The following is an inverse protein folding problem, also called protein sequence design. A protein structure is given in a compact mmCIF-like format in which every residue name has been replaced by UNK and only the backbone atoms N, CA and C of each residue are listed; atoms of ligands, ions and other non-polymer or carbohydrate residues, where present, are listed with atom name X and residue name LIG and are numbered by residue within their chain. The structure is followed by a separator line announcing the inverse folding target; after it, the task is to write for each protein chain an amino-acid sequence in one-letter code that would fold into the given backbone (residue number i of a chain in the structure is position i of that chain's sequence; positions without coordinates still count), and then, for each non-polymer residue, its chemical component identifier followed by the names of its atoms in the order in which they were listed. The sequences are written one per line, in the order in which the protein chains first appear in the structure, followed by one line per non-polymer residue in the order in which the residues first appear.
data_IF_751527612176
#
_entry.id   IF_751527612176
#
_cell.length_a   1.000
_cell.length_b   1.000
_cell.length_c   1.000
_cell.angle_alpha   90.00
_cell.angle_beta   90.00
_cell.angle_gamma   90.00
#
_symmetry.space_group_name_H-M   'P 1'
#
loop_
_entity.id
_entity.type
_entity.pdbx_description
1 polymer ?
#
# COMPACT_ATOMS: atom_id res chain seq x y z
N UNK A 1 -4.78 49.90 29.05
CA UNK A 1 -3.60 48.75 28.78
C UNK A 1 -4.27 48.20 27.72
N UNK A 2 -3.61 47.37 27.44
CA UNK A 2 -3.61 45.45 26.73
C UNK A 2 -5.03 44.81 27.23
N UNK A 3 -5.32 44.41 26.17
CA UNK A 3 -5.79 43.47 24.84
C UNK A 3 -6.99 42.92 24.25
N UNK A 4 -7.04 42.96 23.24
CA UNK A 4 -7.48 41.76 22.49
C UNK A 4 -6.92 40.96 22.13
N UNK A 5 -7.42 39.55 22.73
CA UNK A 5 -7.14 38.45 22.50
C UNK A 5 -7.83 37.30 21.95
N UNK A 6 -8.81 37.04 20.90
CA UNK A 6 -8.53 35.57 20.58
C UNK A 6 -9.36 34.70 20.99
N UNK A 7 -10.51 34.69 20.46
CA UNK A 7 -11.21 33.05 19.77
C UNK A 7 -10.19 31.96 20.53
N UNK A 8 -10.59 30.64 21.38
CA UNK A 8 -9.70 29.34 21.41
C UNK A 8 -10.54 28.84 20.22
N UNK A 9 -9.86 28.55 18.99
CA UNK A 9 -9.85 27.81 17.93
C UNK A 9 -10.07 26.67 18.33
N UNK A 10 -10.69 25.80 17.69
CA UNK A 10 -10.82 24.28 17.30
C UNK A 10 -9.85 23.80 17.35
N UNK A 11 -8.86 22.98 18.27
CA UNK A 11 -7.76 21.69 16.78
C UNK A 11 -8.51 20.69 16.40
N UNK A 12 -8.87 22.20 14.79
CA UNK A 12 -8.86 20.51 13.98
C UNK A 12 -7.16 20.35 13.58
N UNK A 13 -7.02 18.90 13.73
CA UNK A 13 -6.00 18.49 13.12
C UNK A 13 -5.05 18.43 13.83
N UNK A 14 -4.64 17.14 14.47
CA UNK A 14 -3.67 16.47 14.49
C UNK A 14 -3.24 15.15 13.80
N UNK A 15 -3.86 15.00 13.09
CA UNK A 15 -3.73 13.50 12.05
C UNK A 15 -2.67 13.67 11.31
N UNK A 16 -1.70 13.84 11.74
CA UNK A 16 -0.20 14.07 11.68
C UNK A 16 0.36 13.20 12.56
N UNK A 17 0.16 12.21 12.32
CA UNK A 17 1.03 10.85 13.14
C UNK A 17 1.70 10.05 11.91
N UNK A 18 3.03 10.59 11.80
CA UNK A 18 3.81 9.69 11.30
C UNK A 18 4.00 9.82 10.02
N UNK A 19 4.28 10.55 9.09
CA UNK A 19 5.01 11.06 7.53
C UNK A 19 6.61 10.40 7.75
N UNK A 20 6.83 9.32 8.12
CA UNK A 20 8.36 8.45 8.44
C UNK A 20 8.27 7.40 8.36
N UNK A 21 7.34 6.97 6.72
CA UNK A 21 7.45 5.42 6.45
C UNK A 21 6.75 5.70 5.10
N UNK A 22 7.61 6.63 4.11
CA UNK A 22 6.59 6.73 2.53
C UNK A 22 7.11 6.26 1.20
N UNK A 23 8.63 5.69 1.51
CA UNK A 23 9.08 4.91 0.37
C UNK A 23 8.52 3.85 -0.14
N UNK A 24 8.37 2.66 1.00
CA UNK A 24 8.03 1.52 0.96
C UNK A 24 6.49 1.30 -0.14
N UNK A 25 5.76 2.50 0.53
CA UNK A 25 4.14 2.64 0.44
C UNK A 25 4.22 2.77 -1.25
N UNK A 26 5.06 4.16 -1.43
CA UNK A 26 4.91 4.53 -2.93
C UNK A 26 5.34 3.71 -3.76
N UNK A 27 6.64 3.58 -3.30
CA UNK A 27 6.68 1.83 -4.60
C UNK A 27 5.64 0.57 -4.73
N UNK A 28 5.38 0.47 -4.09
CA UNK A 28 3.70 -0.60 -3.95
C UNK A 28 2.76 0.27 -4.45
N UNK A 29 2.70 1.57 -4.54
CA UNK A 29 1.32 2.24 -4.96
C UNK A 29 1.73 2.62 -6.68
N UNK A 30 3.02 2.44 -6.76
CA UNK A 30 3.49 2.59 -8.61
C UNK A 30 3.28 0.94 -9.02
N UNK A 31 3.85 0.11 -8.31
CA UNK A 31 4.04 -1.09 -9.25
C UNK A 31 2.96 -1.75 -9.16
N UNK A 32 1.33 -1.42 -8.57
CA UNK A 32 0.37 -1.29 -8.97
C UNK A 32 -0.44 -0.59 -9.65
N UNK A 33 -0.52 0.52 -10.27
CA UNK A 33 -0.55 1.23 -11.01
C UNK A 33 0.00 0.89 -12.22
N UNK A 34 1.28 0.59 -12.35
CA UNK A 34 2.21 -0.30 -13.56
C UNK A 34 1.35 -1.18 -13.83
N UNK A 35 1.02 -2.27 -12.93
CA UNK A 35 0.44 -3.75 -13.09
C UNK A 35 -0.83 -2.99 -14.19
N UNK A 36 -1.78 -2.50 -13.17
CA UNK A 36 -3.00 -2.17 -13.63
C UNK A 36 -2.92 -1.55 -15.15
N UNK A 37 -2.19 -0.72 -15.23
CA UNK A 37 -1.90 0.09 -16.92
C UNK A 37 -1.21 -1.11 -17.70
N UNK A 38 -0.40 -1.80 -17.30
CA UNK A 38 0.07 -2.85 -18.58
C UNK A 38 -1.06 -3.99 -18.70
N UNK A 39 -2.33 -4.30 -17.86
CA UNK A 39 -2.80 -5.11 -17.71
C UNK A 39 -3.82 -4.19 -18.95
N UNK A 40 -3.99 -3.20 -18.99
CA UNK A 40 -5.28 -2.29 -19.81
C UNK A 40 -4.33 -1.96 -21.35
N UNK A 41 -3.15 -1.89 -21.03
CA UNK A 41 -2.25 -1.98 -22.79
C UNK A 41 -2.36 -3.42 -22.92
N UNK A 42 -2.83 -4.23 -22.68
CA UNK A 42 -1.96 -5.81 -22.92
C UNK A 42 -0.39 -5.65 -22.89
N UNK A 43 0.06 -5.44 -22.46
CA UNK A 43 1.51 -5.66 -22.19
C UNK A 43 1.81 -6.19 -20.89
N UNK A 44 2.31 -7.81 -21.41
CA UNK A 44 2.28 -8.77 -20.29
C UNK A 44 3.78 -8.98 -19.89
N UNK A 45 4.85 -8.24 -20.58
CA UNK A 45 5.99 -8.12 -20.54
C UNK A 45 5.77 -7.35 -19.44
N UNK A 46 5.16 -6.05 -19.21
CA UNK A 46 5.27 -4.96 -18.13
C UNK A 46 4.53 -5.51 -16.99
N UNK A 47 3.66 -6.08 -16.98
CA UNK A 47 2.13 -6.71 -16.53
C UNK A 47 3.53 -7.78 -15.47
N UNK A 48 4.02 -8.52 -15.99
CA UNK A 48 5.02 -9.46 -15.12
C UNK A 48 6.01 -8.84 -14.11
N UNK A 49 6.72 -8.13 -15.01
CA UNK A 49 7.63 -7.03 -13.98
C UNK A 49 7.31 -6.49 -13.14
N UNK A 50 5.87 -5.73 -13.05
CA UNK A 50 5.24 -5.15 -12.06
C UNK A 50 4.72 -6.34 -10.57
N UNK A 51 3.88 -7.26 -10.70
CA UNK A 51 3.52 -8.36 -10.63
C UNK A 51 4.49 -8.93 -9.27
N UNK A 52 5.99 -8.72 -10.44
CA UNK A 52 7.39 -9.80 -9.46
C UNK A 52 7.76 -8.77 -8.60
N UNK A 53 8.04 -7.40 -8.89
CA UNK A 53 7.90 -6.75 -8.18
C UNK A 53 7.09 -6.15 -6.85
N UNK A 54 5.38 -6.37 -6.57
CA UNK A 54 4.76 -6.21 -6.13
C UNK A 54 4.45 -7.60 -4.98
N UNK A 55 5.42 -9.14 -5.70
CA UNK A 55 5.46 -10.24 -5.12
C UNK A 55 6.56 -9.99 -4.06
N UNK A 56 7.92 -9.26 -4.23
CA UNK A 56 8.92 -9.32 -3.65
C UNK A 56 8.88 -8.45 -2.47
N UNK A 57 7.64 -6.90 -2.75
CA UNK A 57 7.95 -5.70 -1.75
C UNK A 57 6.83 -6.52 -0.54
N UNK A 58 6.13 -7.65 -0.48
CA UNK A 58 5.28 -8.54 0.23
C UNK A 58 5.99 -9.52 0.73
N UNK A 59 6.02 -8.92 2.34
CA UNK A 59 7.11 -9.66 3.39
C UNK A 59 6.42 -11.17 3.76
N UNK A 60 7.04 -12.14 4.16
CA UNK A 60 6.18 -13.30 3.90
C UNK A 60 5.60 -13.51 5.25
N UNK A 61 6.41 -13.23 5.87
CA UNK A 61 6.06 -12.97 7.50
C UNK A 61 5.96 -11.15 8.31
N UNK A 62 4.97 -11.02 8.66
CA UNK A 62 4.73 -9.65 8.88
C UNK A 62 5.27 -9.05 9.95
N UNK A 63 6.33 -7.97 9.97
CA UNK A 63 6.66 -7.33 11.47
C UNK A 63 5.73 -6.11 11.12
N UNK A 64 5.10 -5.55 12.07
CA UNK A 64 4.41 -4.47 12.20
C UNK A 64 5.16 -2.96 11.88
N UNK A 65 4.84 -2.12 11.57
CA UNK A 65 4.05 -1.33 11.22
C UNK A 65 3.47 -0.56 9.82
N UNK A 66 3.78 0.20 9.45
CA UNK A 66 3.20 1.68 8.28
C UNK A 66 2.93 0.52 6.91
N UNK A 67 3.51 -0.30 6.60
CA UNK A 67 3.22 -0.89 5.33
C UNK A 67 1.99 -1.90 5.37
N UNK A 68 2.39 -2.66 6.26
CA UNK A 68 0.64 -3.31 6.53
C UNK A 68 -0.49 -2.21 6.51
N UNK A 69 -0.62 -1.17 7.12
CA UNK A 69 -1.22 -0.23 6.86
C UNK A 69 -1.88 0.50 5.74
N UNK A 70 -0.42 0.68 4.97
CA UNK A 70 -0.56 1.19 3.30
C UNK A 70 -1.61 -0.19 2.42
N UNK A 71 -0.57 -1.35 2.64
CA UNK A 71 -2.01 -2.29 2.00
C UNK A 71 -3.09 -2.40 2.43
N UNK A 72 -3.48 -2.50 3.66
CA UNK A 72 -4.88 -2.63 3.74
C UNK A 72 -5.61 -1.23 3.69
N UNK A 73 -5.10 -0.02 3.49
CA UNK A 73 -5.66 0.93 2.90
C UNK A 73 -6.04 0.93 1.49
N UNK A 74 -5.39 0.52 0.77
CA UNK A 74 -5.11 0.21 -0.84
C UNK A 74 -6.18 -0.56 -0.91
N UNK A 75 -6.12 -1.69 0.43
CA UNK A 75 -7.25 -2.57 -0.55
C UNK A 75 -8.91 -2.65 0.25
N UNK A 76 -8.40 -1.18 0.70
CA UNK A 76 -10.15 -0.51 1.45
C UNK A 76 -10.36 -1.53 2.48
N UNK A 77 -9.59 -1.89 3.48
CA UNK A 77 -9.67 -2.95 4.78
C UNK A 77 -8.97 -2.41 6.01
N UNK A 78 -9.25 -3.12 6.91
CA UNK A 78 -8.62 -2.62 8.23
C UNK A 78 -7.66 -3.67 8.09
N UNK A 79 -6.10 -3.18 8.77
CA UNK A 79 -5.27 -3.91 9.02
C UNK A 79 -5.34 -4.95 10.00
N UNK A 80 -6.10 -5.59 10.45
CA UNK A 80 -5.86 -6.31 11.37
C UNK A 80 -6.88 -7.65 10.97
N UNK A 81 -8.03 -7.56 9.66
CA UNK A 81 -8.55 -8.60 8.79
C UNK A 81 -7.47 -8.09 7.40
N UNK A 82 -6.84 -7.33 6.88
CA UNK A 82 -5.91 -7.97 6.14
C UNK A 82 -4.88 -8.24 6.12
N UNK A 83 -4.53 -8.73 7.29
CA UNK A 83 -3.58 -9.97 8.23
C UNK A 83 -3.97 -11.08 8.03
N UNK A 84 -5.79 -11.15 8.28
CA UNK A 84 -6.10 -12.30 8.28
C UNK A 84 -6.03 -12.81 6.64
N UNK A 85 -6.02 -12.07 5.59
CA UNK A 85 -6.56 -12.69 4.43
C UNK A 85 -5.13 -12.56 3.33
N UNK A 86 -4.53 -11.60 4.01
CA UNK A 86 -3.05 -11.17 2.92
C UNK A 86 -2.46 -12.61 2.84
N UNK A 87 -2.36 -14.14 3.30
CA UNK A 87 -0.97 -14.87 3.03
C UNK A 87 -2.21 -15.23 1.87
N UNK A 88 -2.90 -15.84 1.43
CA UNK A 88 -3.90 -15.96 0.31
C UNK A 88 -3.71 -14.91 -1.00
N UNK A 89 -3.94 -13.79 -0.58
CA UNK A 89 -3.58 -12.86 -1.54
C UNK A 89 -2.06 -12.83 -2.14
N UNK A 90 -1.00 -13.27 -1.10
CA UNK A 90 0.70 -13.46 -1.96
C UNK A 90 0.49 -14.90 -2.21
N UNK A 91 -0.30 -16.05 -1.64
CA UNK A 91 -0.23 -16.99 -2.90
C UNK A 91 -0.71 -17.45 -4.14
N UNK A 92 -2.09 -16.61 -4.22
CA UNK A 92 -2.83 -15.72 -5.32
C UNK A 92 -1.91 -15.03 -6.06
N UNK A 93 -1.00 -14.00 -5.61
CA UNK A 93 -0.13 -13.24 -6.74
C UNK A 93 1.03 -14.34 -7.07
N UNK A 94 1.85 -15.07 -6.23
CA UNK A 94 2.80 -16.28 -6.82
C UNK A 94 2.21 -17.10 -8.05
N UNK A 95 1.01 -17.29 -7.66
CA UNK A 95 0.43 -18.68 -8.42
C UNK A 95 0.24 -17.80 -9.77
N UNK A 96 -0.36 -17.06 -10.04
CA UNK A 96 -0.64 -16.50 -11.03
C UNK A 96 0.73 -15.74 -11.87
N UNK A 97 1.87 -15.26 -10.82
CA UNK A 97 2.72 -15.40 -11.69
C UNK A 97 3.70 -16.36 -12.00
N UNK A 98 3.37 -17.43 -11.32
CA UNK A 98 4.08 -18.90 -12.16
C UNK A 98 3.30 -19.40 -13.74
N UNK A 99 2.30 -18.99 -13.26
CA UNK A 99 1.11 -19.45 -14.23
C UNK A 99 1.64 -18.87 -15.60
N UNK A 100 1.36 -17.42 -15.85
CA UNK A 100 1.51 -16.11 -16.92
C UNK A 100 2.80 -15.59 -17.22
N UNK A 101 3.88 -15.52 -16.45
CA UNK A 101 4.96 -14.81 -16.39
C UNK A 101 6.05 -15.85 -16.32
N UNK A 102 6.41 -16.89 -15.93
CA UNK A 102 7.43 -18.18 -15.89
C UNK A 102 7.17 -18.85 -17.01
#
# INVERSE_FOLDING_TARGET
MHRLLLALTLPLLASAAIAASDSSCAEHEKLRAQRDSALQKKDFKQYCVALSGLIRLMPQKPPAPAHVQCEANANRMKAEAWLKVRPSVIDTMTTTFDQNCR
#
